data_IF_017396007751
#
_entry.id   IF_017396007751
#
_cell.length_a   1.000
_cell.length_b   1.000
_cell.length_c   1.000
_cell.angle_alpha   90.00
_cell.angle_beta   90.00
_cell.angle_gamma   90.00
#
_symmetry.space_group_name_H-M   'P 1'
#
loop_
_entity.id
_entity.type
_entity.pdbx_description
1 polymer ?
#
# COMPACT_ATOMS: atom_id res chain seq x y z
N UNK A 1 -17.31 5.76 34.60
CA UNK A 1 -17.45 6.72 33.58
C UNK A 1 -15.67 6.77 32.95
N UNK A 2 -15.66 6.48 31.91
CA UNK A 2 -14.87 5.91 30.94
C UNK A 2 -14.90 6.94 29.58
N UNK A 3 -13.96 8.03 29.49
CA UNK A 3 -14.37 8.73 28.43
C UNK A 3 -12.99 8.01 27.52
N UNK A 4 -13.77 7.32 26.60
CA UNK A 4 -12.85 7.14 25.53
C UNK A 4 -12.43 8.66 24.55
N UNK A 5 -11.40 9.12 24.25
CA UNK A 5 -10.75 10.41 24.11
C UNK A 5 -10.69 9.03 22.47
N UNK A 6 -11.25 8.97 21.61
CA UNK A 6 -11.68 8.73 20.63
C UNK A 6 -10.62 9.67 19.76
N UNK A 7 -9.39 9.18 19.26
CA UNK A 7 -8.46 10.03 18.10
C UNK A 7 -9.81 11.09 16.87
N UNK A 8 -9.04 12.44 17.33
CA UNK A 8 -9.88 12.85 16.05
C UNK A 8 -9.70 12.57 14.87
N UNK A 9 -10.37 11.87 14.23
CA UNK A 9 -10.69 11.41 12.70
C UNK A 9 -10.04 12.37 11.92
N UNK A 10 -9.43 12.04 10.97
CA UNK A 10 -8.54 13.19 9.87
C UNK A 10 -9.57 14.03 9.16
N UNK A 11 -9.19 15.45 8.66
CA UNK A 11 -10.32 15.71 8.37
C UNK A 11 -10.13 16.06 6.72
N UNK A 12 -9.09 14.87 6.39
CA UNK A 12 -8.85 14.65 5.20
C UNK A 12 -10.41 14.12 4.12
N UNK A 13 -10.26 14.33 2.99
CA UNK A 13 -11.37 13.94 1.95
C UNK A 13 -10.23 12.80 1.07
N UNK A 14 -10.65 11.40 0.76
CA UNK A 14 -10.29 10.26 0.15
C UNK A 14 -10.90 10.37 -1.31
N UNK A 15 -10.32 10.02 -2.10
CA UNK A 15 -10.55 9.49 -3.81
C UNK A 15 -10.40 8.93 -3.96
N UNK A 16 -10.60 7.85 -4.68
CA UNK A 16 -10.31 6.85 -5.77
C UNK A 16 -10.03 7.20 -7.28
N UNK A 17 -8.95 7.06 -7.29
CA UNK A 17 -8.64 7.28 -9.13
C UNK A 17 -7.92 6.26 -9.50
N UNK A 18 -8.10 5.87 -11.13
CA UNK A 18 -7.98 5.17 -11.88
C UNK A 18 -5.92 5.55 -12.72
N UNK A 19 -5.52 4.87 -13.10
CA UNK A 19 -4.36 5.37 -14.19
C UNK A 19 -4.44 6.62 -14.58
N UNK A 20 -5.23 7.10 -15.48
CA UNK A 20 -5.45 8.59 -15.88
C UNK A 20 -5.15 9.31 -15.15
N UNK A 21 -5.73 9.36 -13.68
CA UNK A 21 -6.26 10.59 -13.27
C UNK A 21 -4.93 10.56 -12.56
N UNK A 22 -4.60 9.26 -11.75
CA UNK A 22 -3.06 9.64 -10.79
C UNK A 22 -1.78 9.83 -12.12
N UNK A 23 -1.64 9.32 -12.95
CA UNK A 23 -1.18 10.30 -14.46
C UNK A 23 -1.17 11.84 -14.14
N UNK A 24 -2.68 12.25 -13.98
CA UNK A 24 -2.52 13.75 -13.87
C UNK A 24 -1.87 14.49 -12.60
N UNK A 25 -2.07 13.76 -11.34
CA UNK A 25 -1.59 14.08 -10.29
C UNK A 25 -0.32 13.60 -10.21
N UNK A 26 0.31 13.16 -11.07
CA UNK A 26 1.85 12.28 -10.75
C UNK A 26 2.94 13.41 -10.02
N UNK A 27 3.15 14.37 -10.26
CA UNK A 27 3.33 15.96 -9.67
C UNK A 27 3.28 16.14 -7.99
N UNK A 28 2.15 15.72 -7.52
CA UNK A 28 1.60 15.87 -5.59
C UNK A 28 1.89 14.52 -5.18
N UNK A 29 1.71 13.36 -6.08
CA UNK A 29 1.85 12.15 -5.44
C UNK A 29 3.21 12.17 -5.50
N UNK A 30 4.41 12.27 -6.11
CA UNK A 30 5.88 12.31 -6.28
C UNK A 30 6.12 13.05 -5.09
N UNK A 31 5.48 14.38 -5.07
CA UNK A 31 6.02 15.35 -3.73
C UNK A 31 5.70 14.35 -2.22
N UNK A 32 4.20 14.33 -2.00
CA UNK A 32 4.23 12.94 -0.93
C UNK A 32 5.26 12.45 -0.88
N UNK A 33 5.48 11.11 -1.89
CA UNK A 33 5.86 10.01 -1.85
C UNK A 33 7.34 10.66 -1.20
N UNK A 34 7.94 11.86 -2.07
CA UNK A 34 9.32 12.28 -1.43
C UNK A 34 9.47 12.58 0.09
N UNK A 35 7.74 13.79 0.68
CA UNK A 35 8.10 14.00 1.97
C UNK A 35 7.67 12.65 2.85
N UNK A 36 7.11 11.76 2.34
CA UNK A 36 6.63 10.60 3.20
C UNK A 36 7.80 9.55 3.98
N UNK A 37 9.05 9.67 2.92
CA UNK A 37 10.15 8.35 2.99
C UNK A 37 11.40 9.63 2.99
N UNK A 38 11.10 10.49 2.82
CA UNK A 38 12.71 11.22 3.41
C UNK A 38 12.99 11.65 4.94
N UNK A 39 11.68 11.19 5.66
CA UNK A 39 12.15 11.38 7.06
C UNK A 39 11.48 9.86 7.73
N UNK A 40 11.43 9.20 7.14
CA UNK A 40 10.92 7.18 7.36
C UNK A 40 12.42 6.82 7.81
N UNK A 41 12.27 5.79 8.26
CA UNK A 41 12.83 4.33 8.71
C UNK A 41 13.23 3.56 7.81
N UNK A 42 12.51 3.86 6.36
CA UNK A 42 12.84 3.27 5.41
C UNK A 42 13.86 4.17 5.13
N UNK A 43 14.60 3.22 4.77
CA UNK A 43 16.25 4.01 4.32
C UNK A 43 16.52 4.09 2.81
N UNK A 44 15.02 5.10 2.36
CA UNK A 44 15.03 5.37 0.97
C UNK A 44 15.88 6.82 0.88
N UNK A 45 16.81 6.47 0.03
CA UNK A 45 18.09 7.10 -0.35
C UNK A 45 17.87 7.99 -1.34
N UNK A 46 18.15 9.14 -1.44
CA UNK A 46 17.54 10.20 -3.22
C UNK A 46 17.70 9.30 -4.12
N UNK A 47 18.63 8.03 -4.21
CA UNK A 47 18.94 7.13 -5.68
C UNK A 47 17.37 6.61 -5.44
N UNK A 48 16.87 5.77 -4.27
CA UNK A 48 15.55 5.00 -4.32
C UNK A 48 14.36 6.16 -4.80
N UNK A 49 14.38 7.32 -4.05
CA UNK A 49 13.14 8.44 -4.48
C UNK A 49 13.33 8.42 -6.46
N UNK A 50 14.57 8.73 -6.80
CA UNK A 50 14.42 9.04 -7.95
C UNK A 50 14.10 8.00 -8.62
N UNK A 51 14.72 6.49 -8.60
CA UNK A 51 13.99 5.42 -9.32
C UNK A 51 12.94 5.42 -9.15
N UNK A 52 12.02 5.49 -8.05
CA UNK A 52 10.47 5.47 -7.96
C UNK A 52 9.86 6.19 -8.81
N UNK A 53 10.55 8.23 -8.73
CA UNK A 53 9.75 9.12 -10.04
C UNK A 53 10.30 8.42 -11.34
N UNK A 54 11.34 8.10 -11.72
CA UNK A 54 11.59 7.70 -13.18
C UNK A 54 11.34 6.58 -13.44
N UNK A 55 11.14 5.50 -13.11
CA UNK A 55 10.95 3.72 -13.62
C UNK A 55 9.88 3.68 -13.00
N UNK A 56 9.49 3.08 -11.58
CA UNK A 56 8.26 2.62 -10.74
C UNK A 56 7.65 2.83 -10.65
N UNK A 57 6.95 4.31 -10.39
CA UNK A 57 5.35 4.49 -10.70
C UNK A 57 5.26 4.76 -11.99
N UNK A 58 6.06 5.14 -12.93
CA UNK A 58 5.41 5.24 -14.82
C UNK A 58 4.66 3.91 -14.83
N UNK A 59 5.71 2.71 -14.44
CA UNK A 59 5.67 1.52 -15.20
C UNK A 59 4.26 1.12 -14.02
N UNK A 60 3.96 1.08 -13.12
CA UNK A 60 2.76 0.48 -12.20
C UNK A 60 1.77 1.36 -13.03
N UNK A 61 1.78 2.35 -13.36
CA UNK A 61 0.36 3.29 -13.30
C UNK A 61 -0.38 2.10 -14.84
N UNK A 62 0.57 1.47 -15.84
CA UNK A 62 0.60 0.77 -16.93
C UNK A 62 0.20 -0.88 -16.26
N UNK A 63 0.28 -1.01 -15.13
CA UNK A 63 -0.02 -2.14 -14.90
C UNK A 63 -1.90 -2.47 -15.07
N UNK A 64 -2.14 -3.97 -15.19
CA UNK A 64 -3.48 -4.19 -14.88
C UNK A 64 -3.62 -4.39 -13.94
N UNK A 65 -5.13 -3.84 -13.59
CA UNK A 65 -6.10 -3.53 -12.57
C UNK A 65 -4.79 -2.65 -11.79
N UNK A 66 -4.35 -1.35 -12.10
CA UNK A 66 -3.66 -0.65 -10.99
C UNK A 66 -5.02 0.27 -11.03
N UNK A 67 -4.77 0.99 -9.60
CA UNK A 67 -5.94 1.50 -8.63
C UNK A 67 -5.43 2.33 -7.37
N UNK A 68 -5.89 3.36 -7.18
CA UNK A 68 -5.12 4.25 -6.41
C UNK A 68 -6.00 5.34 -5.04
N UNK A 69 -5.90 4.84 -4.06
CA UNK A 69 -6.14 5.93 -3.07
C UNK A 69 -5.55 7.37 -2.93
N UNK A 70 -6.25 8.69 -2.66
CA UNK A 70 -5.41 9.97 -2.33
C UNK A 70 -5.86 10.40 -1.28
N UNK A 71 -5.66 11.11 -0.58
CA UNK A 71 -5.93 11.79 0.80
C UNK A 71 -5.55 13.30 0.52
N UNK A 72 -6.15 14.10 0.31
CA UNK A 72 -5.96 15.84 0.46
C UNK A 72 -6.40 16.22 2.07
N UNK A 73 -5.72 16.68 2.48
CA UNK A 73 -6.07 17.97 3.85
C UNK A 73 -7.09 18.93 3.62
N UNK A 74 -7.47 20.03 4.50
CA UNK A 74 -8.34 20.65 4.21
C UNK A 74 -8.08 22.24 3.52
N UNK A 75 -6.65 22.36 3.29
CA UNK A 75 -6.19 23.08 2.29
C UNK A 75 -5.72 22.33 0.70
N UNK A 76 -6.38 20.99 0.79
CA UNK A 76 -6.34 20.90 -0.69
C UNK A 76 -5.25 20.27 -0.93
N UNK A 77 -4.03 20.10 -0.22
CA UNK A 77 -2.75 19.48 -0.45
C UNK A 77 -2.43 17.97 -0.20
N UNK A 78 -2.10 17.27 -1.29
CA UNK A 78 -2.11 15.75 -1.42
C UNK A 78 -0.95 14.87 -0.31
N UNK A 79 -1.52 14.42 1.04
CA UNK A 79 -1.06 14.40 2.08
C UNK A 79 -0.67 12.87 2.43
N UNK A 80 -1.08 12.14 1.81
CA UNK A 80 -1.01 10.55 1.58
C UNK A 80 -1.74 9.65 0.16
N UNK A 81 -0.98 8.68 0.31
CA UNK A 81 -1.91 7.62 -0.65
C UNK A 81 -1.43 6.57 -0.52
N UNK A 82 -2.42 5.85 -1.43
CA UNK A 82 -2.13 3.88 -1.41
C UNK A 82 -2.20 3.58 -2.61
N UNK A 83 -1.34 2.28 -3.28
CA UNK A 83 -2.42 2.22 -4.76
C UNK A 83 -1.57 0.76 -4.77
N UNK A 84 -2.12 0.19 -5.74
CA UNK A 84 -1.59 -1.50 -6.00
C UNK A 84 -2.01 -2.05 -7.42
N UNK A 85 -1.58 -2.90 -7.72
CA UNK A 85 -2.40 -3.69 -9.05
C UNK A 85 -1.93 -4.92 -9.37
N UNK A 86 -2.81 -5.52 -10.41
CA UNK A 86 -2.50 -7.17 -10.40
C UNK A 86 -0.98 -7.77 -10.69
N UNK A 87 -0.99 -8.30 -9.15
CA UNK A 87 0.48 -8.72 -9.42
C UNK A 87 0.34 -10.24 -10.19
N UNK A 88 1.11 -10.96 -11.21
CA UNK A 88 1.41 -11.50 -11.96
C UNK A 88 2.98 -12.28 -12.28
N UNK A 89 3.50 -13.51 -12.36
CA UNK A 89 4.47 -13.62 -12.85
C UNK A 89 5.26 -13.01 -14.16
N UNK A 90 6.24 -12.81 -13.72
CA UNK A 90 7.08 -11.81 -14.86
C UNK A 90 7.25 -10.91 -14.27
N UNK A 91 6.52 -10.41 -13.16
CA UNK A 91 6.93 -9.26 -12.52
C UNK A 91 7.55 -9.07 -11.37
N UNK A 92 8.25 -8.23 -10.87
CA UNK A 92 9.64 -8.34 -10.45
C UNK A 92 9.16 -8.73 -8.56
N UNK A 93 8.42 -8.19 -8.39
CA UNK A 93 8.01 -8.18 -6.58
C UNK A 93 7.42 -9.77 -6.57
N UNK A 94 6.23 -10.19 -7.50
CA UNK A 94 5.75 -11.70 -7.83
C UNK A 94 7.08 -12.97 -7.85
N UNK A 95 7.95 -12.63 -8.60
CA UNK A 95 8.96 -13.82 -8.73
C UNK A 95 9.77 -13.36 -7.74
N UNK A 96 9.95 -12.19 -6.70
CA UNK A 96 11.07 -12.01 -5.59
C UNK A 96 10.79 -12.99 -4.44
N UNK A 97 9.42 -12.54 -4.15
CA UNK A 97 8.77 -13.37 -3.34
C UNK A 97 8.50 -14.95 -3.71
N UNK A 98 8.29 -14.99 -4.74
CA UNK A 98 7.83 -16.70 -4.94
C UNK A 98 9.54 -17.37 -5.01
N UNK A 99 10.39 -17.19 -5.15
CA UNK A 99 11.77 -16.90 -5.19
C UNK A 99 11.79 -17.64 -3.85
N UNK A 100 11.25 -17.57 -3.07
CA UNK A 100 11.57 -16.67 -1.44
C UNK A 100 10.60 -17.90 -0.51
N UNK A 101 9.65 -17.97 -0.80
CA UNK A 101 8.55 -18.59 -0.42
C UNK A 101 8.56 -20.36 -0.46
N UNK A 102 7.50 -21.26 0.21
CA UNK A 102 7.03 -22.66 0.01
C UNK A 102 6.44 -22.58 -1.58
N UNK A 103 7.16 -23.12 -2.21
CA UNK A 103 6.11 -24.02 -3.51
C UNK A 103 4.25 -23.62 -3.12
N UNK A 104 4.03 -24.15 -2.20
CA UNK A 104 2.39 -23.95 -1.91
C UNK A 104 1.86 -23.20 -1.58
N UNK A 105 3.00 -22.00 -0.71
CA UNK A 105 2.37 -20.64 -0.63
C UNK A 105 2.21 -20.24 -1.89
N UNK A 106 3.46 -19.88 -2.63
CA UNK A 106 3.44 -19.33 -3.94
C UNK A 106 1.92 -19.60 -4.36
N UNK A 107 1.68 -21.29 -4.90
CA UNK A 107 0.54 -21.07 -5.26
C UNK A 107 -1.04 -20.67 -4.79
N UNK A 108 -0.78 -20.63 -3.43
CA UNK A 108 -1.92 -20.11 -2.68
C UNK A 108 -2.15 -18.57 -2.92
N UNK A 109 -1.24 -17.78 -3.14
CA UNK A 109 -0.92 -16.75 -2.58
C UNK A 109 -0.97 -15.46 -3.93
N UNK A 110 -0.04 -16.23 -4.77
CA UNK A 110 0.59 -15.27 -5.67
C UNK A 110 -0.18 -15.71 -7.27
N UNK A 111 0.18 -14.99 -8.69
CA UNK A 111 -0.42 -14.92 -9.39
C UNK A 111 -1.97 -14.69 -9.66
N UNK A 112 -2.37 -14.03 -10.45
CA UNK A 112 -3.66 -12.54 -10.13
C UNK A 112 -4.48 -12.34 -8.66
N UNK A 113 -3.37 -12.29 -8.07
CA UNK A 113 -3.36 -11.26 -6.63
C UNK A 113 -3.51 -9.84 -6.80
N UNK A 114 -4.17 -9.00 -5.85
CA UNK A 114 -3.97 -7.59 -6.15
C UNK A 114 -2.48 -7.37 -4.82
N UNK A 115 -1.66 -6.70 -5.61
CA UNK A 115 -0.17 -6.21 -4.94
C UNK A 115 -0.94 -5.07 -4.20
N UNK A 116 -0.70 -4.74 -3.33
CA UNK A 116 -0.73 -3.34 -2.54
C UNK A 116 0.68 -3.19 -2.70
N UNK A 117 1.24 -1.76 -4.15
CA UNK A 117 2.89 -1.81 -3.93
C UNK A 117 3.31 -0.74 -2.89
N UNK A 118 2.43 0.51 -2.68
CA UNK A 118 2.94 1.68 -1.71
C UNK A 118 1.65 2.24 -1.09
N UNK A 119 2.09 2.42 0.54
CA UNK A 119 0.91 2.90 1.26
C UNK A 119 2.21 4.32 2.13
N UNK A 120 1.64 5.53 1.63
CA UNK A 120 2.68 6.52 1.63
C UNK A 120 1.51 7.63 2.83
N UNK A 121 1.94 7.89 3.87
CA UNK A 121 1.38 9.28 4.70
C UNK A 121 2.43 10.02 5.07
N UNK A 122 2.33 11.74 4.77
CA UNK A 122 3.23 12.79 4.92
C UNK A 122 2.98 12.14 6.92
N UNK A 123 4.40 12.80 7.70
CA UNK A 123 4.66 12.40 9.00
C UNK A 123 3.49 12.89 9.97
N UNK A 124 3.38 14.44 9.37
CA UNK A 124 2.29 15.24 10.27
C UNK A 124 1.00 14.90 10.07
N UNK A 125 0.23 13.70 9.54
CA UNK A 125 -0.96 12.65 9.39
C UNK A 125 -0.58 11.28 9.95
N UNK A 126 0.47 11.15 10.08
CA UNK A 126 0.60 9.61 10.66
C UNK A 126 -0.18 9.89 12.38
N UNK A 127 -0.40 8.25 12.66
CA UNK A 127 -1.25 7.95 14.10
C UNK A 127 -2.76 8.61 13.70
N UNK A 128 -3.42 9.61 12.80
CA UNK A 128 -4.44 9.99 12.67
C UNK A 128 -5.67 8.97 12.36
N UNK A 129 -5.38 7.74 12.00
CA UNK A 129 -6.03 6.47 11.49
C UNK A 129 -6.22 7.26 9.89
N UNK A 130 -5.30 8.04 8.75
CA UNK A 130 -5.59 7.73 7.55
C UNK A 130 -4.68 6.93 6.55
N UNK A 131 -3.73 6.38 7.06
CA UNK A 131 -3.48 4.78 6.49
C UNK A 131 -4.32 4.01 6.47
N UNK A 132 -5.15 4.05 7.24
CA UNK A 132 -6.22 2.87 7.57
C UNK A 132 -7.31 3.24 6.34
N UNK A 133 -7.86 4.02 6.72
CA UNK A 133 -8.96 5.04 5.86
C UNK A 133 -8.54 4.68 3.62
N UNK A 134 -6.72 5.31 3.97
CA UNK A 134 -6.60 4.93 2.18
C UNK A 134 -6.59 3.59 1.93
N UNK A 135 -6.18 2.84 2.66
CA UNK A 135 -5.90 1.45 2.63
C UNK A 135 -7.28 0.41 2.45
N UNK A 136 -8.53 1.08 3.48
CA UNK A 136 -10.06 0.27 3.63
C UNK A 136 -10.30 0.73 2.06
N UNK A 137 -10.22 2.28 1.55
CA UNK A 137 -10.75 2.33 0.24
C UNK A 137 -10.42 1.92 -0.51
N UNK A 138 -9.17 1.60 -0.73
CA UNK A 138 -8.66 1.24 -2.04
C UNK A 138 -8.98 -0.64 -2.23
N UNK A 139 -9.07 -1.30 -1.08
CA UNK A 139 -9.25 -2.60 -0.55
C UNK A 139 -11.19 -2.77 -1.07
N UNK A 140 -11.48 -1.71 -0.43
CA UNK A 140 -13.67 -1.89 -0.57
C UNK A 140 -13.45 -1.27 -2.24
N UNK A 141 -12.55 -0.56 -3.01
CA UNK A 141 -13.21 -0.66 -4.62
C UNK A 141 -12.32 -2.18 -5.73
N UNK A 142 -11.60 -2.93 -4.59
CA UNK A 142 -11.57 -4.01 -5.29
C UNK A 142 -12.20 -5.32 -5.64
N UNK A 143 -12.12 -6.29 -6.02
CA UNK A 143 -12.96 -7.51 -6.27
C UNK A 143 -12.00 -8.75 -6.22
N UNK A 144 -10.80 -9.17 -6.08
CA UNK A 144 -10.14 -9.76 -5.95
C UNK A 144 -9.73 -10.61 -4.95
N UNK A 145 -10.02 -12.20 -4.95
CA UNK A 145 -9.76 -12.51 -3.55
C UNK A 145 -8.64 -12.87 -2.52
N UNK A 146 -7.70 -12.65 -3.34
CA UNK A 146 -6.39 -12.47 -2.67
C UNK A 146 -5.66 -11.27 -3.18
N UNK A 147 -5.50 -10.56 -1.91
CA UNK A 147 -4.64 -9.17 -0.98
C UNK A 147 -3.08 -9.85 -1.26
N UNK A 148 -1.99 -8.95 -1.70
CA UNK A 148 -0.40 -9.20 -1.10
C UNK A 148 0.13 -7.65 -0.53
N UNK A 149 0.89 -8.34 0.24
CA UNK A 149 1.95 -6.47 0.52
C UNK A 149 3.00 -7.18 1.30
N UNK A 150 4.21 -6.53 0.87
CA UNK A 150 5.67 -6.86 1.38
C UNK A 150 5.65 -5.38 2.64
N UNK A 151 6.25 -5.48 3.64
CA UNK A 151 6.27 -4.80 4.41
C UNK A 151 7.88 -4.59 5.26
N UNK A 152 8.52 -3.82 5.88
CA UNK A 152 9.82 -4.00 6.56
C UNK A 152 9.13 -4.98 8.27
N UNK A 153 10.07 -5.50 8.69
CA UNK A 153 10.33 -6.27 9.74
C UNK A 153 8.61 -6.11 10.70
N UNK A 154 8.72 -7.16 11.42
CA UNK A 154 7.59 -6.71 12.52
C UNK A 154 7.03 -5.54 13.39
N UNK A 155 8.54 -4.78 13.35
CA UNK A 155 8.98 -3.90 14.12
C UNK A 155 8.22 -2.23 13.34
N UNK A 156 7.98 -2.87 12.18
CA UNK A 156 7.48 -1.24 11.29
C UNK A 156 6.32 -0.99 11.58
N UNK A 157 6.16 0.35 11.97
CA UNK A 157 4.53 1.21 12.50
C UNK A 157 3.14 0.40 11.71
N UNK A 158 3.51 0.12 10.14
CA UNK A 158 2.88 -0.07 9.70
C UNK A 158 2.28 -1.30 9.66
N UNK A 159 2.96 -2.67 10.32
CA UNK A 159 2.82 -3.80 10.68
C UNK A 159 1.38 -4.23 11.64
N UNK A 160 1.05 -3.57 12.94
CA UNK A 160 -0.04 -3.39 13.36
C UNK A 160 -1.36 -3.04 12.63
N UNK A 161 -1.02 -1.68 11.53
CA UNK A 161 -2.49 -1.47 10.95
C UNK A 161 -2.97 -3.05 9.96
N UNK A 162 -2.01 -3.26 9.30
CA UNK A 162 -2.03 -4.34 8.46
C UNK A 162 -2.93 -6.04 9.20
N UNK A 163 -2.10 -6.04 10.19
CA UNK A 163 -2.69 -6.87 11.00
C UNK A 163 -4.19 -6.78 11.67
N UNK A 164 -4.78 -4.99 12.38
CA UNK A 164 -5.79 -4.96 12.12
C UNK A 164 -6.78 -4.92 11.27
N UNK A 165 -6.81 -4.84 10.10
CA UNK A 165 -7.40 -5.12 8.92
C UNK A 165 -7.30 -7.21 8.32
N UNK A 166 -6.79 -7.28 8.91
CA UNK A 166 -6.83 -9.11 8.56
C UNK A 166 -5.92 -9.80 7.71
N UNK A 167 -4.73 -8.79 7.51
CA UNK A 167 -3.84 -9.68 6.99
C UNK A 167 -3.00 -10.67 7.60
N UNK A 168 -2.53 -11.66 7.32
CA UNK A 168 -1.25 -12.70 7.85
C UNK A 168 -0.44 -12.75 7.51
N UNK A 169 0.70 -13.08 8.28
CA UNK A 169 1.90 -13.28 7.57
C UNK A 169 2.30 -14.70 6.61
N UNK A 170 2.44 -14.46 5.62
CA UNK A 170 2.73 -16.04 4.66
C UNK A 170 4.18 -16.20 3.87
N UNK A 171 5.19 -15.30 4.57
CA UNK A 171 6.55 -15.39 3.93
C UNK A 171 7.35 -14.58 4.79
N UNK A 172 8.41 -14.85 5.48
CA UNK A 172 9.27 -13.77 5.79
C UNK A 172 11.30 -14.05 5.58
N UNK A 173 11.33 -13.14 4.61
CA UNK A 173 12.85 -13.45 4.60
C UNK A 173 13.59 -11.86 4.53
N UNK A 174 14.95 -12.00 4.50
CA UNK A 174 16.08 -10.57 3.90
C UNK A 174 15.18 -9.15 5.14
N UNK A 175 14.41 -9.47 6.20
CA UNK A 175 14.49 -8.30 6.64
C UNK A 175 13.16 -7.62 6.66
N UNK A 176 12.09 -8.25 5.62
CA UNK A 176 10.80 -8.48 5.17
C UNK A 176 9.74 -9.37 5.29
N UNK A 177 8.23 -9.00 5.80
CA UNK A 177 7.28 -9.67 6.47
C UNK A 177 6.41 -9.70 4.86
N UNK A 178 5.81 -10.99 4.09
CA UNK A 178 4.90 -10.91 3.26
C UNK A 178 4.13 -11.06 4.11
N UNK A 179 2.98 -10.06 3.72
CA UNK A 179 1.51 -10.57 4.41
C UNK A 179 -0.02 -10.79 3.32
N UNK A 180 -0.27 -11.28 3.48
CA UNK A 180 -1.47 -11.75 3.02
C UNK A 180 -3.29 -11.41 3.65
N UNK A 181 -3.95 -10.81 2.66
CA UNK A 181 -5.59 -11.02 3.14
C UNK A 181 -6.32 -11.97 1.82
N UNK A 182 -7.37 -12.65 2.76
CA UNK A 182 -8.17 -13.52 1.91
C UNK A 182 -10.09 -12.75 1.84
N UNK A 183 -10.39 -12.20 1.10
CA UNK A 183 -11.80 -11.70 0.89
C UNK A 183 -12.10 -13.12 1.22
N UNK A 184 -13.37 -13.31 2.29
CA UNK A 184 -14.07 -13.91 2.57
C UNK A 184 -15.25 -13.80 1.59
N UNK A 185 -15.21 -15.36 1.12
CA UNK A 185 -16.15 -15.45 -0.12
C UNK A 185 -17.63 -15.69 0.88
N UNK A 186 -18.20 -14.81 0.37
CA UNK A 186 -19.91 -14.96 0.95
C UNK A 186 -20.44 -16.48 0.61
N UNK A 187 -20.76 -17.45 1.72
CA UNK A 187 -21.38 -18.19 2.28
C UNK A 187 -22.19 -18.86 0.94
N UNK A 188 -21.78 -19.70 0.33
CA UNK A 188 -22.65 -20.73 -1.04
C UNK A 188 -23.78 -20.83 -0.15
#
# INVERSE_FOLDING_TARGET
MSDSLGSPASSCTIEQLGPDEAEALAGEILLSYRTAFSTSHWDTNERGIKAFEEDIFPRHLKREGFAMTVAHNTDGKLVGFCYGYIGEHGQYWTDYVAARIHPSLEKSWLGGHFEIAELAVEEEERGKGLGRALLTSLLDSRGEDRVALMTLERDSPAFPLYESLGFTPFGDFDNYVVLGHRRDQPSA
#
